data_IF_830123786325
#
_entry.id   IF_830123786325
#
_cell.length_a   1.000
_cell.length_b   1.000
_cell.length_c   1.000
_cell.angle_alpha   90.00
_cell.angle_beta   90.00
_cell.angle_gamma   90.00
#
_symmetry.space_group_name_H-M   'P 1'
#
loop_
_entity.id
_entity.type
_entity.pdbx_description
1 polymer ?
#
# COMPACT_ATOMS: atom_id res chain seq x y z
N UNK A 1 19.50 1.90 12.46
CA UNK A 1 19.07 2.81 11.76
C UNK A 1 19.16 2.05 10.20
N UNK A 2 19.82 2.16 9.61
CA UNK A 2 19.31 1.66 7.93
C UNK A 2 18.60 0.24 8.49
N UNK A 3 18.86 -0.32 9.02
CA UNK A 3 18.13 -1.74 9.07
C UNK A 3 16.64 -1.87 8.95
N UNK A 4 16.22 -0.73 10.48
CA UNK A 4 14.99 -0.84 10.99
C UNK A 4 14.05 0.26 9.50
N UNK A 5 14.79 0.29 9.08
CA UNK A 5 14.18 1.55 7.73
C UNK A 5 14.07 0.83 6.73
N UNK A 6 15.14 -0.48 6.65
CA UNK A 6 14.60 -1.13 5.02
C UNK A 6 13.36 -2.32 5.78
N UNK A 7 13.65 -2.51 7.06
CA UNK A 7 13.02 -3.82 7.62
C UNK A 7 11.09 -2.78 7.31
N UNK A 8 11.31 -1.21 7.67
CA UNK A 8 10.28 -0.51 7.74
C UNK A 8 9.63 -0.39 6.36
N UNK A 9 10.09 -0.25 5.34
CA UNK A 9 10.11 -0.03 4.07
C UNK A 9 9.60 -1.86 3.37
N UNK A 10 10.02 -2.91 3.72
CA UNK A 10 9.72 -4.06 3.13
C UNK A 10 8.49 -4.26 4.12
N UNK A 11 7.91 -3.98 5.33
CA UNK A 11 6.47 -4.31 6.21
C UNK A 11 5.94 -3.26 4.86
N UNK A 12 6.12 -1.97 4.57
CA UNK A 12 5.57 -1.06 3.65
C UNK A 12 4.42 -1.47 2.47
N UNK A 13 5.64 -2.66 1.78
CA UNK A 13 5.38 -3.53 0.57
C UNK A 13 4.39 -4.60 0.96
N UNK A 14 4.85 -4.91 2.17
CA UNK A 14 3.90 -6.34 1.87
C UNK A 14 2.52 -5.80 2.64
N UNK A 15 2.04 -5.28 3.27
CA UNK A 15 1.82 -4.91 4.41
C UNK A 15 0.31 -4.04 2.84
N UNK A 16 1.02 -3.41 1.86
CA UNK A 16 0.10 -2.79 0.54
C UNK A 16 0.02 -3.94 -0.43
N UNK A 17 0.80 -4.74 -0.68
CA UNK A 17 0.37 -6.10 -1.20
C UNK A 17 -0.49 -7.29 -0.44
N UNK A 18 -0.88 -7.36 0.96
CA UNK A 18 -1.46 -7.65 1.65
C UNK A 18 -3.14 -6.98 1.40
N UNK A 19 -3.24 -5.90 1.27
CA UNK A 19 -4.47 -4.66 1.36
C UNK A 19 -4.99 -5.23 -0.20
N UNK A 20 -4.12 -5.08 -1.43
CA UNK A 20 -4.60 -5.41 -2.88
C UNK A 20 -5.00 -7.19 -2.74
N UNK A 21 -4.33 -8.02 -1.96
CA UNK A 21 -4.58 -9.37 -2.26
C UNK A 21 -6.13 -9.52 -1.57
N UNK A 22 -6.14 -8.77 -0.69
CA UNK A 22 -7.18 -9.12 0.78
C UNK A 22 -8.37 -8.93 -0.01
N UNK A 23 -10.29 -9.96 -0.09
CA UNK A 23 -11.34 -9.37 -0.57
C UNK A 23 -12.02 -8.15 0.56
N UNK A 24 -11.20 -6.90 -0.15
CA UNK A 24 -12.14 -5.88 0.63
C UNK A 24 -13.15 -5.62 -0.24
N UNK A 25 -14.52 -6.02 0.36
CA UNK A 25 -15.93 -5.54 0.77
C UNK A 25 -15.65 -3.79 0.03
N UNK A 26 -15.87 -3.62 -0.77
CA UNK A 26 -15.75 -1.94 -1.03
C UNK A 26 -17.06 -1.52 0.05
N UNK A 27 -16.32 -0.26 1.10
CA UNK A 27 -17.62 0.11 1.96
C UNK A 27 -18.24 0.61 1.41
N UNK A 28 -17.44 1.88 0.34
CA UNK A 28 -19.28 2.71 -0.33
C UNK A 28 -18.29 2.92 -1.85
N UNK A 29 -19.01 3.41 -2.53
CA UNK A 29 -19.09 3.75 -4.10
C UNK A 29 -19.74 5.51 -4.37
N UNK A 30 -18.83 5.83 -4.89
CA UNK A 30 -19.25 7.45 -5.24
C UNK A 30 -19.35 7.70 -6.64
N UNK A 31 -20.06 7.89 -7.50
CA UNK A 31 -20.31 8.49 -8.70
C UNK A 31 -19.36 10.34 -8.34
N UNK A 32 -18.80 10.64 -9.27
CA UNK A 32 -18.57 12.15 -9.40
C UNK A 32 -18.69 12.48 -10.62
N UNK A 33 -19.28 13.23 -10.84
CA UNK A 33 -19.16 14.09 -12.35
C UNK A 33 -18.26 14.98 -12.54
N UNK A 34 -17.24 14.53 -13.34
CA UNK A 34 -16.17 14.89 -14.16
C UNK A 34 -16.77 15.97 -14.60
N UNK A 35 -15.83 17.26 -15.09
CA UNK A 35 -15.39 17.95 -15.95
C UNK A 35 -14.26 17.30 -16.88
N UNK A 36 -13.85 18.42 -18.17
CA UNK A 36 -12.65 18.31 -19.30
C UNK A 36 -11.39 18.10 -18.51
N UNK A 37 -11.55 19.26 -17.18
CA UNK A 37 -10.05 19.35 -16.64
C UNK A 37 -9.43 18.48 -15.72
N UNK A 38 -10.28 17.29 -15.02
CA UNK A 38 -10.39 16.58 -14.09
C UNK A 38 -9.40 15.04 -14.60
N UNK A 39 -8.94 15.20 -15.27
CA UNK A 39 -8.21 13.59 -16.04
C UNK A 39 -7.09 14.24 -15.02
N UNK A 40 -7.17 12.66 -13.77
CA UNK A 40 -6.14 12.63 -12.79
C UNK A 40 -4.53 12.04 -13.11
N UNK A 41 -4.72 11.62 -14.18
CA UNK A 41 -3.54 11.58 -15.34
C UNK A 41 -3.28 11.97 -16.28
N UNK A 42 -2.04 12.10 -16.76
CA UNK A 42 -1.66 12.61 -17.84
C UNK A 42 -2.27 11.67 -19.21
N UNK A 43 -3.46 12.69 -20.24
CA UNK A 43 -3.91 11.91 -21.36
C UNK A 43 -3.29 12.45 -22.12
N UNK A 44 -3.11 11.71 -23.52
CA UNK A 44 -2.96 11.93 -24.90
C UNK A 44 -3.58 13.56 -25.28
N UNK A 45 -3.23 14.21 -26.08
CA UNK A 45 -3.56 15.27 -27.13
C UNK A 45 -4.75 14.82 -27.69
N UNK A 46 -6.20 15.41 -27.70
CA UNK A 46 -7.62 15.23 -27.98
C UNK A 46 -8.09 14.05 -27.63
N UNK A 47 -8.00 13.97 -26.13
CA UNK A 47 -8.74 12.80 -25.63
C UNK A 47 -9.80 13.41 -25.10
N UNK A 48 -11.38 12.83 -25.32
CA UNK A 48 -12.58 13.61 -24.67
C UNK A 48 -12.65 13.79 -23.22
N UNK A 49 -13.38 14.57 -22.71
CA UNK A 49 -13.66 14.54 -21.09
C UNK A 49 -14.12 13.26 -20.90
N UNK A 50 -13.55 12.97 -19.33
CA UNK A 50 -13.97 11.69 -18.80
C UNK A 50 -15.85 12.02 -18.51
N UNK A 51 -16.61 11.20 -18.60
CA UNK A 51 -18.44 11.30 -18.55
C UNK A 51 -18.12 10.81 -16.98
N UNK A 52 -17.79 9.65 -15.75
CA UNK A 52 -17.90 10.03 -14.74
C UNK A 52 -16.59 9.42 -14.13
N UNK A 53 -16.63 9.30 -12.95
CA UNK A 53 -15.75 8.65 -12.07
C UNK A 53 -16.94 7.71 -10.94
N UNK A 54 -16.70 6.41 -10.97
CA UNK A 54 -16.29 5.70 -10.02
C UNK A 54 -15.28 5.58 -8.78
N UNK A 55 -15.67 6.04 -7.85
CA UNK A 55 -14.64 6.19 -6.24
C UNK A 55 -15.43 4.93 -5.81
N UNK A 56 -14.41 4.15 -5.62
CA UNK A 56 -14.32 2.52 -4.40
C UNK A 56 -13.11 2.67 -3.51
N UNK A 57 -14.04 2.64 -2.32
CA UNK A 57 -12.35 2.34 -1.51
C UNK A 57 -12.96 1.03 -0.58
N UNK A 58 -11.86 1.48 0.42
CA UNK A 58 -12.08 0.35 1.61
C UNK A 58 -11.19 -0.12 2.51
N UNK A 59 -10.62 -1.22 3.27
CA UNK A 59 -9.39 -0.97 4.39
C UNK A 59 -7.71 -0.79 3.30
N UNK A 60 -6.93 -0.17 3.59
CA UNK A 60 -6.05 0.03 2.61
C UNK A 60 -6.35 -0.02 1.01
N UNK A 61 -7.16 0.13 0.41
CA UNK A 61 -7.99 0.14 -0.55
C UNK A 61 -8.28 1.35 -1.39
N UNK A 62 -7.92 2.11 -2.48
CA UNK A 62 -8.96 3.12 -3.12
C UNK A 62 -9.14 2.81 -4.65
N UNK A 63 -9.84 2.71 -5.21
CA UNK A 63 -10.26 2.11 -6.70
C UNK A 63 -10.84 3.20 -7.72
N UNK A 64 -10.43 4.12 -8.41
CA UNK A 64 -10.99 5.14 -9.41
C UNK A 64 -10.97 4.33 -10.68
N UNK A 65 -12.10 4.64 -10.94
CA UNK A 65 -12.88 4.35 -12.50
C UNK A 65 -13.24 5.12 -13.39
N UNK A 66 -13.07 5.51 -14.23
CA UNK A 66 -12.71 6.35 -15.26
C UNK A 66 -13.09 6.12 -16.24
N UNK A 67 -14.35 6.68 -17.18
CA UNK A 67 -15.27 5.74 -18.30
C UNK A 67 -15.20 6.37 -19.78
N UNK A 68 -14.86 5.97 -20.78
CA UNK A 68 -14.88 6.74 -21.86
C UNK A 68 -13.50 6.97 -22.58
N UNK A 69 -12.68 6.15 -22.22
CA UNK A 69 -11.28 6.77 -22.76
C UNK A 69 -10.89 6.05 -23.73
N UNK A 70 -10.34 7.03 -24.98
CA UNK A 70 -10.54 6.62 -26.38
C UNK A 70 -8.36 5.84 -26.31
N UNK A 71 -8.17 5.05 -27.07
CA UNK A 71 -6.89 4.03 -26.64
C UNK A 71 -5.36 4.21 -27.76
N UNK A 72 -5.79 6.43 -28.06
CA UNK A 72 -4.39 6.42 -29.07
C UNK A 72 -3.53 6.18 -28.81
N UNK A 73 -2.72 5.79 -27.28
CA UNK A 73 -1.43 5.71 -26.94
C UNK A 73 -1.15 4.14 -27.20
N UNK A 74 -2.00 3.29 -28.34
CA UNK A 74 -1.39 1.80 -28.29
C UNK A 74 -1.51 2.39 -29.74
N UNK A 75 -0.30 1.75 -30.05
CA UNK A 75 0.15 1.38 -31.41
C UNK A 75 -0.85 0.44 -31.99
N UNK A 76 -2.11 0.28 -31.78
CA UNK A 76 -3.13 -0.68 -32.31
C UNK A 76 -3.25 -0.19 -33.46
N UNK A 77 -2.42 -0.61 -35.15
CA UNK A 77 -3.00 -0.42 -36.22
C UNK A 77 -4.03 -0.23 -36.81
N UNK A 78 -5.39 -0.18 -36.00
CA UNK A 78 -6.53 0.41 -36.68
C UNK A 78 -7.52 1.34 -36.03
N UNK A 79 -7.16 2.20 -35.20
CA UNK A 79 -7.85 3.35 -34.40
C UNK A 79 -9.04 3.56 -34.95
N UNK A 80 -9.60 3.90 -36.25
CA UNK A 80 -10.36 3.82 -36.78
C UNK A 80 -11.86 2.83 -36.71
N UNK A 81 -11.31 1.49 -36.55
CA UNK A 81 -12.64 0.70 -36.36
C UNK A 81 -13.01 -0.09 -35.12
N UNK A 82 -12.54 0.55 -33.98
CA UNK A 82 -12.73 0.86 -32.51
C UNK A 82 -13.05 2.06 -31.89
N UNK A 83 -14.67 2.06 -31.99
CA UNK A 83 -15.41 3.10 -31.11
C UNK A 83 -15.10 3.37 -29.99
N UNK A 84 -14.21 3.01 -29.52
CA UNK A 84 -14.46 1.89 -28.06
C UNK A 84 -13.59 2.53 -26.85
N UNK A 85 -15.13 2.66 -26.00
CA UNK A 85 -14.86 3.11 -24.46
C UNK A 85 -14.07 2.34 -23.53
N UNK A 86 -12.91 2.61 -23.08
CA UNK A 86 -11.65 2.12 -22.56
C UNK A 86 -12.12 2.27 -20.88
N UNK A 87 -12.00 1.42 -19.81
CA UNK A 87 -12.31 1.79 -18.47
C UNK A 87 -10.65 1.55 -18.23
N UNK A 88 -10.65 3.11 -17.58
CA UNK A 88 -9.35 3.56 -16.69
C UNK A 88 -9.67 2.57 -15.29
N UNK A 89 -8.74 2.15 -14.81
CA UNK A 89 -8.95 1.87 -13.66
C UNK A 89 -7.23 2.03 -12.43
N UNK A 90 -7.88 3.22 -11.75
CA UNK A 90 -6.51 3.63 -10.87
C UNK A 90 -6.65 2.86 -9.54
N UNK A 91 -5.76 1.78 -9.20
CA UNK A 91 -5.79 1.35 -8.01
C UNK A 91 -4.82 2.43 -7.40
N UNK A 92 -4.98 2.69 -5.58
CA UNK A 92 -4.37 2.99 -4.45
C UNK A 92 -4.28 2.51 -3.55
N UNK A 93 -3.14 1.90 -3.18
CA UNK A 93 -2.88 0.29 -2.09
C UNK A 93 -1.71 1.16 -0.71
N UNK A 94 -2.35 0.41 0.47
CA UNK A 94 -1.32 0.99 1.37
C UNK A 94 -2.18 1.32 2.87
N UNK A 95 -1.62 1.04 3.70
CA UNK A 95 -2.11 1.69 5.16
C UNK A 95 -0.79 1.74 6.24
N UNK A 96 -0.68 3.29 6.89
CA UNK A 96 -2.31 4.02 7.22
C UNK A 96 -2.18 4.99 5.52
N UNK A 97 -0.96 5.10 5.24
CA UNK A 97 -0.90 6.03 4.21
C UNK A 97 -1.10 4.99 2.50
N UNK A 98 -1.70 6.03 1.47
CA UNK A 98 -1.22 5.07 0.16
C UNK A 98 -0.13 4.93 -0.15
N UNK A 99 0.79 3.93 0.18
CA UNK A 99 1.88 3.57 -0.38
C UNK A 99 2.13 3.24 -2.06
N UNK A 100 1.36 2.75 -2.54
CA UNK A 100 1.71 1.77 -4.26
C UNK A 100 0.66 2.48 -5.09
N UNK A 101 0.52 2.08 -6.33
CA UNK A 101 -0.24 2.45 -6.99
C UNK A 101 -0.37 1.18 -8.54
N UNK A 102 -0.92 1.29 -8.70
CA UNK A 102 -0.98 0.43 -10.34
C UNK A 102 -2.24 0.73 -10.96
N UNK A 103 -2.29 0.66 -12.30
CA UNK A 103 -3.07 1.02 -13.79
C UNK A 103 -3.51 0.06 -13.97
N UNK A 104 -5.02 0.10 -14.89
CA UNK A 104 -5.11 -0.99 -15.82
C UNK A 104 -6.16 -0.14 -16.59
N UNK A 105 -6.59 -0.73 -17.54
CA UNK A 105 -7.22 -0.50 -19.30
C UNK A 105 -8.05 -1.40 -19.28
N UNK A 106 -9.13 -1.80 -19.07
CA UNK A 106 -10.28 -2.63 -19.68
C UNK A 106 -10.82 -2.32 -20.84
N UNK A 107 -10.76 -3.14 -21.86
CA UNK A 107 -11.73 -3.11 -22.69
C UNK A 107 -12.87 -2.72 -22.75
N UNK A 108 -13.69 -2.27 -23.42
CA UNK A 108 -15.65 -2.64 -23.16
C UNK A 108 -16.01 -3.80 -23.56
N UNK A 109 -16.98 -4.01 -22.71
CA UNK A 109 -17.94 -5.23 -22.45
C UNK A 109 -18.12 -6.07 -23.83
N UNK A 110 -18.11 -5.18 -25.28
CA UNK A 110 -18.03 -6.37 -26.41
C UNK A 110 -16.57 -6.56 -27.04
N UNK A 111 -15.69 -6.05 -26.12
CA UNK A 111 -14.75 -6.58 -27.03
C UNK A 111 -13.70 -7.83 -25.68
N UNK A 112 -14.16 -9.13 -25.63
CA UNK A 112 -14.03 -9.98 -24.67
C UNK A 112 -12.08 -10.68 -25.17
N UNK A 113 -11.73 -10.74 -26.02
CA UNK A 113 -11.10 -11.22 -27.12
C UNK A 113 -9.46 -10.20 -26.36
N UNK A 114 -10.16 -8.33 -26.28
CA UNK A 114 -8.92 -7.38 -25.55
C UNK A 114 -8.27 -8.04 -24.63
N UNK A 115 -6.87 -8.18 -23.97
CA UNK A 115 -6.65 -8.42 -22.91
C UNK A 115 -6.21 -7.50 -22.31
N UNK A 116 -7.16 -7.22 -20.86
CA UNK A 116 -6.35 -6.01 -19.98
C UNK A 116 -4.84 -5.83 -19.77
N UNK A 117 -4.73 -4.38 -20.05
CA UNK A 117 -3.48 -3.64 -19.78
C UNK A 117 -2.94 -3.37 -18.40
N UNK A 118 -1.95 -3.68 -17.92
CA UNK A 118 -1.40 -3.20 -16.79
C UNK A 118 -0.26 -2.47 -16.76
N UNK A 119 -0.39 -1.57 -16.02
CA UNK A 119 0.81 -0.68 -15.66
C UNK A 119 1.34 -0.79 -14.10
N UNK A 120 2.25 -0.81 -13.93
CA UNK A 120 3.26 -1.01 -13.06
C UNK A 120 2.47 -2.13 -11.70
N UNK A 121 2.27 -3.40 -12.41
CA UNK A 121 1.56 -4.29 -11.61
C UNK A 121 2.14 -5.61 -11.95
N UNK A 122 2.28 -6.62 -10.47
CA UNK A 122 2.90 -7.83 -10.63
C UNK A 122 1.84 -9.02 -10.62
N UNK A 123 1.43 -9.95 -11.26
CA UNK A 123 1.30 -11.15 -11.28
C UNK A 123 1.53 -11.70 -9.77
N UNK A 124 0.65 -12.08 -8.93
CA UNK A 124 0.90 -13.09 -8.11
C UNK A 124 0.91 -14.26 -8.31
N UNK A 125 2.09 -15.21 -8.14
CA UNK A 125 2.41 -16.49 -7.80
C UNK A 125 1.00 -17.12 -7.89
N UNK A 126 0.60 -18.01 -9.48
CA UNK A 126 -0.83 -18.73 -9.89
C UNK A 126 -0.69 -20.26 -9.00
N UNK A 127 0.75 -20.74 -8.58
CA UNK A 127 0.48 -21.91 -7.72
C UNK A 127 0.05 -21.68 -6.04
N UNK A 128 0.59 -20.53 -5.67
CA UNK A 128 0.18 -19.96 -4.40
C UNK A 128 -1.21 -19.78 -4.30
N UNK A 129 -1.56 -18.85 -5.22
CA UNK A 129 -3.04 -17.71 -5.38
C UNK A 129 -4.10 -18.47 -6.33
N UNK A 130 -5.41 -18.66 -6.34
CA UNK A 130 -6.09 -19.42 -7.12
C UNK A 130 -6.71 -18.30 -7.56
N UNK A 131 -7.22 -18.54 -8.98
CA UNK A 131 -7.47 -18.04 -10.19
C UNK A 131 -7.96 -17.07 -9.76
N UNK A 132 -9.17 -17.06 -8.94
CA UNK A 132 -9.84 -15.69 -8.37
C UNK A 132 -9.06 -14.20 -7.82
N UNK A 133 -7.69 -15.16 -7.52
CA UNK A 133 -6.37 -13.92 -6.96
C UNK A 133 -6.04 -13.55 -7.92
N UNK A 134 -5.76 -14.69 -9.14
CA UNK A 134 -4.36 -13.85 -10.27
C UNK A 134 -5.03 -12.86 -11.09
N UNK A 135 -6.22 -12.08 -10.99
CA UNK A 135 -7.23 -11.39 -11.59
C UNK A 135 -6.90 -10.22 -10.50
N UNK A 136 -6.00 -10.40 -9.14
CA UNK A 136 -5.67 -8.93 -8.41
C UNK A 136 -4.38 -8.57 -8.88
N UNK A 137 -3.78 -7.78 -9.62
CA UNK A 137 -2.04 -7.75 -9.71
C UNK A 137 -1.87 -7.37 -8.32
N UNK A 138 -0.35 -7.38 -7.79
CA UNK A 138 0.30 -6.38 -7.17
C UNK A 138 0.95 -5.37 -7.98
N UNK A 139 0.45 -3.87 -6.83
CA UNK A 139 1.35 -2.91 -7.62
C UNK A 139 2.20 -2.31 -7.27
N UNK A 140 2.97 -1.69 -8.18
CA UNK A 140 4.51 -1.45 -7.96
C UNK A 140 5.35 -0.14 -8.35
N UNK A 141 4.30 1.39 -8.86
CA UNK A 141 4.85 2.59 -8.64
C UNK A 141 4.93 2.58 -7.23
N UNK A 142 5.54 3.37 -7.00
CA UNK A 142 5.86 4.30 -5.57
C UNK A 142 4.47 5.10 -5.54
N UNK A 143 3.77 5.77 -4.33
CA UNK A 143 3.86 6.85 -4.18
C UNK A 143 4.65 7.53 -2.69
N UNK A 144 5.23 8.14 -3.48
CA UNK A 144 6.64 8.21 -2.37
C UNK A 144 6.11 9.30 -1.08
N UNK A 145 5.36 9.81 -0.86
CA UNK A 145 4.65 10.51 0.59
C UNK A 145 4.85 9.38 1.28
N UNK A 146 3.49 8.40 0.46
CA UNK A 146 3.02 7.40 1.22
C UNK A 146 4.35 6.17 1.81
N UNK A 147 4.58 5.99 0.90
CA UNK A 147 5.83 5.25 0.95
C UNK A 147 6.98 5.22 2.29
N UNK A 148 7.33 6.69 1.89
CA UNK A 148 8.14 7.31 3.03
C UNK A 148 7.42 7.71 4.34
N UNK A 149 6.40 7.99 4.23
CA UNK A 149 5.35 7.82 5.71
C UNK A 149 5.00 6.52 6.21
N UNK A 150 5.10 5.61 5.71
CA UNK A 150 4.75 4.48 6.14
C UNK A 150 5.93 3.71 6.57
N UNK A 151 7.32 3.99 5.90
CA UNK A 151 8.32 3.46 6.37
C UNK A 151 8.95 3.80 7.76
N UNK A 152 9.00 5.19 7.27
CA UNK A 152 9.07 5.59 8.89
C UNK A 152 7.97 5.61 9.90
N UNK A 153 7.25 5.36 9.64
CA UNK A 153 5.97 4.82 10.79
C UNK A 153 6.40 3.62 11.82
N UNK A 154 5.99 2.48 10.59
CA UNK A 154 6.82 1.07 10.56
C UNK A 154 8.05 1.08 11.77
N UNK A 155 9.09 1.47 10.96
CA UNK A 155 10.38 1.91 11.48
C UNK A 155 10.58 2.27 12.99
N UNK A 156 9.95 3.16 13.09
CA UNK A 156 9.44 3.75 14.23
C UNK A 156 8.85 2.55 15.84
N UNK A 157 7.44 2.09 15.04
CA UNK A 157 7.24 1.32 15.43
C UNK A 157 8.21 0.03 16.29
N UNK A 158 8.45 -0.17 15.33
CA UNK A 158 9.71 -1.32 15.44
C UNK A 158 10.97 -1.09 16.73
N UNK A 159 11.57 0.48 16.48
CA UNK A 159 11.96 0.68 17.61
C UNK A 159 11.63 0.94 18.98
N UNK A 160 10.53 1.69 18.87
CA UNK A 160 9.86 2.03 19.90
C UNK A 160 9.59 0.91 20.71
N UNK A 161 8.94 -0.13 20.77
CA UNK A 161 8.51 -1.15 21.21
C UNK A 161 8.95 -2.12 21.60
N UNK A 162 10.55 -2.44 21.19
CA UNK A 162 11.22 -2.76 22.53
C UNK A 162 11.82 -1.92 23.52
N UNK A 163 12.04 -0.51 23.09
CA UNK A 163 12.62 0.02 24.43
C UNK A 163 11.82 0.10 24.96
N UNK A 164 10.22 0.43 25.15
CA UNK A 164 9.03 0.23 25.74
C UNK A 164 9.09 -0.98 26.48
N UNK A 165 9.35 -2.07 26.05
CA UNK A 165 9.43 -3.18 26.93
C UNK A 165 10.57 -3.50 27.76
N UNK A 166 11.60 -3.36 27.23
CA UNK A 166 12.74 -3.10 28.49
C UNK A 166 12.64 -2.30 29.71
N UNK A 167 12.01 -0.59 28.91
CA UNK A 167 12.09 0.44 30.40
C UNK A 167 11.04 -0.12 31.18
N UNK A 168 9.94 -1.33 30.63
CA UNK A 168 9.39 -1.04 31.64
C UNK A 168 9.68 -2.41 32.72
N UNK A 169 10.27 -3.29 31.81
CA UNK A 169 10.77 -4.50 32.69
C UNK A 169 11.57 -3.94 34.18
N UNK A 170 12.94 -3.10 33.30
CA UNK A 170 13.72 -2.38 34.40
C UNK A 170 12.79 -1.30 35.88
N UNK A 171 11.69 -0.92 35.14
CA UNK A 171 11.21 -0.33 36.12
C UNK A 171 10.32 -1.15 37.13
N UNK A 172 9.21 -2.06 36.64
CA UNK A 172 8.55 -3.47 37.23
C UNK A 172 10.39 -4.23 38.28
N UNK A 173 11.48 -4.36 37.36
CA UNK A 173 12.42 -5.09 38.35
C UNK A 173 12.45 -4.14 39.86
N UNK A 174 12.78 -2.40 39.51
CA UNK A 174 12.97 -1.89 40.19
C UNK A 174 12.19 -1.60 41.88
N UNK A 175 11.20 -1.85 40.92
CA UNK A 175 9.78 -1.68 42.33
C UNK A 175 9.73 -3.07 42.90
N UNK A 176 10.39 -4.10 42.50
CA UNK A 176 10.46 -5.42 43.43
C UNK A 176 11.96 -5.56 44.02
N UNK A 177 12.36 -4.20 44.18
CA UNK A 177 13.79 -4.12 45.00
C UNK A 177 14.88 -4.80 43.88
N UNK A 178 14.46 -5.15 42.38
CA UNK A 178 15.79 -5.89 41.70
C UNK A 178 16.68 -4.77 41.21
N UNK A 179 17.70 -5.02 40.95
CA UNK A 179 18.31 -4.53 39.50
C UNK A 179 17.71 -4.77 38.05
N UNK A 180 17.73 -3.54 37.52
CA UNK A 180 16.80 -3.61 36.30
C UNK A 180 17.88 -4.26 34.90
N UNK A 181 19.04 -4.64 35.41
CA UNK A 181 20.09 -5.38 34.23
C UNK A 181 20.12 -7.23 34.69
N UNK A 182 19.92 -7.53 35.57
CA UNK A 182 20.46 -8.65 36.29
C UNK A 182 19.34 -9.43 36.90
N UNK A 183 18.45 -8.26 37.03
CA UNK A 183 17.33 -9.04 38.34
C UNK A 183 17.87 -9.22 39.62
N UNK A 184 19.15 -9.08 40.34
CA UNK A 184 19.63 -9.86 41.55
C UNK A 184 18.84 -8.56 42.25
N UNK A 185 18.73 -9.19 43.76
CA UNK A 185 18.40 -8.13 44.95
C UNK A 185 19.21 -7.10 44.91
N UNK A 186 18.77 -5.89 45.30
CA UNK A 186 19.01 -4.40 45.33
C UNK A 186 19.29 -4.30 46.78
N UNK A 187 20.80 -4.27 47.85
CA UNK A 187 20.96 -4.32 48.78
C UNK A 187 21.34 -2.93 49.26
N UNK A 188 21.65 -2.02 49.94
CA UNK A 188 22.01 -0.68 50.41
C UNK A 188 23.57 -0.48 49.80
N UNK A 189 23.74 -0.61 48.57
CA UNK A 189 24.50 -0.03 47.84
C UNK A 189 24.38 0.24 46.78
N UNK A 190 24.52 1.50 45.89
CA UNK A 190 24.24 2.18 44.79
C UNK A 190 24.60 1.33 43.60
N UNK A 191 25.51 0.60 43.48
CA UNK A 191 26.31 -0.24 42.59
C UNK A 191 25.89 -1.63 42.67
N UNK A 192 25.32 -2.42 42.04
CA UNK A 192 25.09 -3.95 41.76
C UNK A 192 26.46 -4.78 41.81
N UNK A 193 26.19 -5.35 42.97
CA UNK A 193 27.62 -6.35 43.20
C UNK A 193 27.16 -7.36 42.17
N UNK A 194 26.81 -7.99 41.41
CA UNK A 194 26.71 -8.78 40.31
C UNK A 194 27.12 -8.27 38.74
N UNK A 195 26.16 -6.85 38.07
CA UNK A 195 26.49 -6.72 37.05
C UNK A 195 27.30 -5.20 37.25
N UNK A 196 28.01 -4.91 38.52
CA UNK A 196 28.46 -3.60 38.44
C UNK A 196 27.84 -1.99 37.72
N UNK A 197 26.44 -1.95 37.51
CA UNK A 197 26.07 -1.33 36.96
C UNK A 197 25.58 -0.12 38.41
N UNK A 198 25.21 0.93 38.00
CA UNK A 198 25.13 1.86 39.30
C UNK A 198 23.05 1.74 38.88
N UNK A 199 22.35 1.88 40.45
CA UNK A 199 20.96 1.47 40.24
C UNK A 199 19.95 2.37 39.62
#
# INVERSE_FOLDING_TARGET
MIGLLALGLAITILVAWTCALWPSKKHGRRAEDLTAEDWRTAVPEGWPPPRAIVVAWGFGYTEHRTVNMYPHAFKLSRPEQYGERFLYIERRIGWPFRALQCEHYVPAENYPELTPIWRAALSPPARVFGPAVQQRRLPTRPMWLGLIGNTVLYAGVLGVIPMLVTTAQGWRRRRRGLCPQCAYPIGGSPVCTECGKKL
#
